data_IF_689601084945
#
_entry.id   IF_689601084945
#
_cell.length_a   1.000
_cell.length_b   1.000
_cell.length_c   1.000
_cell.angle_alpha   90.00
_cell.angle_beta   90.00
_cell.angle_gamma   90.00
#
_symmetry.space_group_name_H-M   'P 1'
#
loop_
_entity.id
_entity.type
_entity.pdbx_description
1 polymer ?
#
# COMPACT_ATOMS: atom_id res chain seq x y z
N UNK A 1 -6.85 20.52 -1.16
CA UNK A 1 -6.79 19.74 -2.20
C UNK A 1 -8.19 19.28 -2.30
N UNK A 2 -7.93 18.43 -3.58
CA UNK A 2 -9.53 18.02 -3.79
C UNK A 2 -8.73 16.74 -4.46
N UNK A 3 -9.92 15.82 -4.35
CA UNK A 3 -9.87 14.55 -4.97
C UNK A 3 -10.91 14.41 -5.84
N UNK A 4 -10.30 13.60 -7.35
CA UNK A 4 -10.74 13.93 -8.52
C UNK A 4 -11.10 12.40 -9.36
N UNK A 5 -11.79 12.45 -9.71
CA UNK A 5 -12.16 10.86 -10.76
C UNK A 5 -11.01 10.90 -11.92
N UNK A 6 -10.40 10.19 -11.85
CA UNK A 6 -8.54 9.81 -12.53
C UNK A 6 -7.83 8.55 -12.75
N UNK A 7 -7.04 8.35 -13.33
CA UNK A 7 -6.13 6.87 -13.45
C UNK A 7 -4.88 7.47 -12.81
N UNK A 8 -4.03 6.34 -12.69
CA UNK A 8 -2.31 6.84 -13.00
C UNK A 8 -1.21 7.33 -13.33
N UNK A 9 -2.12 7.92 -14.71
CA UNK A 9 -1.99 8.61 -16.16
C UNK A 9 -2.25 9.89 -16.14
N UNK A 10 -3.02 10.40 -14.65
CA UNK A 10 -4.22 11.43 -14.39
C UNK A 10 -2.86 12.79 -14.80
N UNK A 11 -1.71 12.21 -13.76
CA UNK A 11 -0.69 13.53 -13.64
C UNK A 11 -0.27 13.84 -15.25
N UNK A 12 0.06 15.21 -15.82
CA UNK A 12 1.03 15.49 -17.09
C UNK A 12 1.98 14.82 -17.31
N UNK A 13 1.98 14.44 -18.47
CA UNK A 13 3.37 13.96 -19.20
C UNK A 13 3.25 12.42 -18.22
N UNK A 14 2.30 11.63 -18.19
CA UNK A 14 2.51 9.88 -17.56
C UNK A 14 1.55 9.69 -18.78
N UNK A 15 1.96 8.50 -19.09
CA UNK A 15 0.89 7.14 -19.39
C UNK A 15 1.07 5.75 -18.76
N UNK A 16 -0.03 4.99 -19.16
CA UNK A 16 0.05 3.75 -18.63
C UNK A 16 -0.89 2.87 -19.22
N UNK A 17 -0.77 1.63 -19.18
CA UNK A 17 -1.97 0.25 -20.06
C UNK A 17 -1.15 -0.71 -19.39
N UNK A 18 -2.63 -1.86 -19.91
CA UNK A 18 -2.04 -3.15 -19.14
C UNK A 18 -2.57 -4.24 -20.63
N UNK A 19 -2.43 -5.26 -20.46
CA UNK A 19 -2.50 -6.23 -21.44
C UNK A 19 -2.80 -8.02 -20.61
N UNK A 20 -2.88 -8.68 -21.10
CA UNK A 20 -3.42 -9.72 -21.46
C UNK A 20 -1.86 -10.79 -22.17
N UNK A 21 -0.58 -10.72 -21.32
CA UNK A 21 0.70 -11.35 -21.74
C UNK A 21 0.86 -13.11 -21.48
N UNK A 22 0.05 -13.26 -20.96
CA UNK A 22 0.12 -14.83 -20.71
C UNK A 22 0.57 -15.69 -19.33
N UNK A 23 0.93 -14.91 -18.33
CA UNK A 23 1.50 -14.93 -17.12
C UNK A 23 0.09 -15.75 -16.11
N UNK A 24 -0.97 -15.12 -16.83
CA UNK A 24 -2.01 -15.59 -15.83
C UNK A 24 -3.10 -16.61 -17.19
N UNK A 25 -4.25 -17.01 -16.57
CA UNK A 25 -4.77 -17.95 -17.83
C UNK A 25 -5.84 -17.10 -18.51
N UNK A 26 -6.00 -16.07 -17.86
CA UNK A 26 -7.32 -14.96 -18.88
C UNK A 26 -7.47 -13.57 -18.45
N UNK A 27 -6.95 -13.16 -16.63
CA UNK A 27 -7.06 -11.57 -16.85
C UNK A 27 -5.84 -11.25 -17.86
N UNK A 28 -5.99 -9.62 -17.18
CA UNK A 28 -4.34 -8.75 -17.43
C UNK A 28 -3.54 -9.26 -16.89
N UNK A 29 -1.89 -9.08 -17.11
CA UNK A 29 -1.35 -9.20 -16.27
C UNK A 29 0.05 -9.27 -16.39
N UNK A 30 0.50 -7.95 -17.34
CA UNK A 30 1.44 -7.28 -17.79
C UNK A 30 0.92 -5.82 -17.94
N UNK A 31 1.66 -4.79 -17.10
CA UNK A 31 1.25 -3.50 -17.19
C UNK A 31 2.37 -2.52 -17.02
N UNK A 32 1.97 -1.32 -17.69
CA UNK A 32 3.44 -0.34 -17.51
C UNK A 32 3.05 1.10 -16.99
N UNK A 33 4.02 2.22 -16.48
CA UNK A 33 4.04 3.45 -16.48
C UNK A 33 4.87 3.74 -17.18
N UNK A 34 4.52 4.86 -18.33
CA UNK A 34 5.81 5.40 -18.45
C UNK A 34 5.39 6.95 -18.27
N UNK A 35 6.72 8.19 -18.00
CA UNK A 35 6.70 9.34 -18.24
C UNK A 35 7.28 9.54 -19.46
N UNK A 36 6.71 11.03 -20.09
CA UNK A 36 8.02 11.57 -21.15
C UNK A 36 9.34 11.82 -20.97
N UNK A 37 9.26 12.57 -19.54
CA UNK A 37 10.73 12.47 -19.36
C UNK A 37 11.13 11.83 -17.87
N UNK A 38 12.55 11.71 -18.08
CA UNK A 38 13.18 11.18 -16.35
C UNK A 38 12.58 11.89 -15.27
N UNK A 39 11.58 10.66 -14.78
CA UNK A 39 11.25 11.47 -13.54
C UNK A 39 11.86 11.33 -12.08
N UNK A 40 12.02 12.10 -10.82
CA UNK A 40 12.44 11.97 -9.84
C UNK A 40 11.62 11.14 -9.20
N UNK A 41 12.93 9.76 -8.37
CA UNK A 41 11.74 9.06 -8.07
C UNK A 41 12.31 8.59 -6.43
N UNK A 42 11.37 8.21 -5.71
CA UNK A 42 11.29 7.95 -4.08
C UNK A 42 10.88 6.31 -4.01
N UNK A 43 11.39 5.20 -3.03
CA UNK A 43 11.02 3.81 -2.95
C UNK A 43 10.74 3.78 -1.59
N UNK A 44 9.91 2.83 -1.33
CA UNK A 44 10.24 1.69 0.08
C UNK A 44 10.13 0.64 -0.22
N UNK A 45 10.66 -0.70 0.48
CA UNK A 45 10.79 -1.94 -0.01
C UNK A 45 10.54 -2.86 0.97
N UNK A 46 9.88 -3.79 1.05
CA UNK A 46 10.05 -5.26 2.27
C UNK A 46 11.06 -4.99 2.56
N UNK A 47 11.06 -5.45 4.32
CA UNK A 47 11.73 -5.76 5.18
C UNK A 47 12.18 -7.29 5.39
N UNK A 48 11.26 -8.14 4.31
CA UNK A 48 11.47 -9.27 4.31
C UNK A 48 13.15 -9.75 3.65
N UNK A 49 13.71 -10.51 4.93
CA UNK A 49 15.26 -11.38 4.26
C UNK A 49 14.98 -11.84 2.87
N UNK A 50 13.66 -12.54 1.85
CA UNK A 50 13.87 -13.06 0.62
C UNK A 50 13.23 -12.02 -0.03
N UNK A 51 14.34 -11.15 -0.70
CA UNK A 51 14.08 -10.76 -1.54
C UNK A 51 13.68 -10.81 -3.11
N UNK A 52 12.31 -10.33 -3.42
CA UNK A 52 12.57 -11.01 -4.71
C UNK A 52 13.26 -10.11 -6.33
N UNK A 53 13.51 -10.88 -7.00
CA UNK A 53 14.58 -10.35 -7.94
C UNK A 53 14.63 -9.11 -8.54
N UNK A 54 12.82 -8.48 -9.03
CA UNK A 54 12.79 -7.11 -9.81
C UNK A 54 13.01 -6.60 -8.89
N UNK A 55 12.76 -5.97 -7.22
CA UNK A 55 13.05 -5.28 -6.33
C UNK A 55 14.60 -5.09 -6.49
N UNK A 56 15.11 -6.25 -6.21
CA UNK A 56 16.66 -5.84 -6.05
C UNK A 56 17.41 -4.84 -7.73
N UNK A 57 16.61 -5.41 -8.83
CA UNK A 57 17.26 -4.21 -9.92
C UNK A 57 16.59 -3.11 -9.94
N UNK A 58 15.34 -3.20 -9.34
CA UNK A 58 14.89 -1.69 -9.26
C UNK A 58 15.70 -0.57 -8.36
N UNK A 59 15.87 -1.23 -7.06
CA UNK A 59 16.56 -0.69 -6.26
C UNK A 59 18.20 0.06 -6.60
N UNK A 60 18.87 -1.13 -7.49
CA UNK A 60 20.23 -0.87 -8.06
C UNK A 60 19.76 0.66 -9.12
N UNK A 61 18.85 0.25 -9.65
CA UNK A 61 18.30 1.57 -10.90
C UNK A 61 18.38 2.61 -10.01
N UNK A 62 17.49 3.00 -9.62
CA UNK A 62 17.38 4.03 -8.28
C UNK A 62 19.04 4.18 -7.84
N UNK A 63 18.88 3.79 -7.02
CA UNK A 63 20.76 4.16 -6.57
C UNK A 63 21.56 4.83 -7.69
N UNK A 64 21.59 4.24 -9.02
CA UNK A 64 22.09 4.66 -9.80
C UNK A 64 21.88 6.20 -10.24
N UNK A 65 21.04 5.94 -10.81
CA UNK A 65 20.24 7.30 -11.57
C UNK A 65 19.29 8.32 -10.31
N UNK A 66 18.92 8.10 -9.63
CA UNK A 66 17.76 8.80 -8.71
C UNK A 66 16.44 9.10 -9.90
N UNK A 67 16.56 8.81 -10.46
CA UNK A 67 15.44 8.72 -11.75
C UNK A 67 14.59 7.64 -12.27
N UNK A 68 13.71 7.48 -12.97
CA UNK A 68 12.99 6.33 -13.41
C UNK A 68 11.96 7.42 -14.69
N UNK A 69 12.00 6.59 -15.75
CA UNK A 69 10.85 6.93 -16.76
C UNK A 69 10.15 5.86 -17.44
N UNK A 70 10.50 4.85 -16.64
CA UNK A 70 9.36 3.51 -17.02
C UNK A 70 9.44 2.53 -15.88
N UNK A 71 7.95 1.79 -15.58
CA UNK A 71 7.80 0.70 -14.21
C UNK A 71 7.20 0.03 -15.24
N UNK A 72 7.64 -1.21 -15.53
CA UNK A 72 6.70 -2.43 -15.92
C UNK A 72 6.88 -3.50 -14.93
N UNK A 73 4.91 -4.27 -14.92
CA UNK A 73 4.97 -5.01 -13.62
C UNK A 73 4.34 -6.29 -14.28
N UNK A 74 4.32 -7.13 -14.15
CA UNK A 74 3.93 -8.85 -14.14
C UNK A 74 3.16 -9.12 -13.10
N UNK A 75 2.13 -9.66 -13.08
CA UNK A 75 1.15 -10.50 -11.91
C UNK A 75 0.78 -11.78 -12.49
N UNK A 76 1.14 -12.72 -11.69
CA UNK A 76 0.87 -14.04 -11.57
C UNK A 76 2.03 -14.99 -11.47
N UNK A 77 3.50 -14.17 -11.68
CA UNK A 77 4.42 -15.16 -10.69
C UNK A 77 5.62 -13.67 -10.32
N UNK A 78 6.05 -14.38 -9.45
CA UNK A 78 6.41 -13.06 -8.06
C UNK A 78 8.19 -12.73 -8.87
N UNK A 79 9.15 -14.34 -9.01
CA UNK A 79 10.19 -13.92 -9.66
C UNK A 79 10.62 -13.85 -8.75
N UNK A 80 10.30 -14.53 -7.16
CA UNK A 80 11.08 -14.56 -5.79
C UNK A 80 11.53 -16.34 -5.45
N UNK A 81 12.61 -15.98 -5.01
CA UNK A 81 13.15 -17.48 -4.44
C UNK A 81 13.92 -18.20 -5.92
N UNK A 82 13.74 -17.63 -7.08
CA UNK A 82 14.39 -18.19 -8.27
C UNK A 82 15.49 -18.39 -8.45
N UNK A 83 16.89 -17.73 -7.67
CA UNK A 83 17.68 -17.90 -7.66
C UNK A 83 18.47 -16.92 -9.05
N UNK A 84 19.59 -17.23 -9.50
CA UNK A 84 20.07 -16.52 -10.46
C UNK A 84 19.41 -16.07 -11.89
N UNK A 85 19.20 -17.22 -11.89
CA UNK A 85 18.02 -17.60 -13.34
C UNK A 85 17.14 -16.45 -13.10
N UNK A 86 16.78 -16.29 -11.81
CA UNK A 86 15.29 -15.01 -11.86
C UNK A 86 15.93 -13.94 -11.96
N UNK A 87 17.04 -13.48 -11.40
CA UNK A 87 18.14 -12.15 -11.19
C UNK A 87 18.16 -12.11 -12.98
N UNK A 88 18.79 -13.18 -13.56
CA UNK A 88 18.86 -13.17 -14.77
C UNK A 88 17.97 -12.32 -16.22
N UNK A 89 16.46 -12.96 -15.41
CA UNK A 89 15.55 -12.71 -16.06
C UNK A 89 15.02 -11.41 -15.86
N UNK A 90 15.23 -10.72 -15.03
CA UNK A 90 14.70 -9.46 -14.17
C UNK A 90 15.42 -7.94 -14.98
N UNK A 91 16.83 -8.45 -15.05
CA UNK A 91 17.79 -8.00 -15.62
C UNK A 91 17.73 -7.67 -17.41
N UNK A 92 17.05 -9.13 -17.79
CA UNK A 92 16.49 -9.38 -19.39
C UNK A 92 15.08 -8.23 -19.45
N UNK A 93 13.94 -8.53 -18.84
CA UNK A 93 12.91 -7.66 -18.59
C UNK A 93 13.57 -6.09 -18.62
N UNK A 94 14.36 -5.86 -17.67
CA UNK A 94 14.98 -4.50 -17.63
C UNK A 94 15.17 -3.81 -19.20
N UNK A 95 16.66 -4.99 -19.93
CA UNK A 95 17.21 -4.17 -21.11
C UNK A 95 16.30 -4.30 -22.23
N UNK A 96 14.71 -5.36 -21.92
CA UNK A 96 14.10 -5.39 -22.86
C UNK A 96 13.49 -4.28 -23.56
N UNK A 97 12.65 -3.55 -22.24
CA UNK A 97 11.66 -2.32 -21.74
C UNK A 97 12.69 -1.53 -22.10
N UNK A 98 13.70 -1.28 -22.11
CA UNK A 98 14.37 -0.08 -22.17
C UNK A 98 14.94 0.24 -23.97
N UNK A 99 14.87 -1.21 -23.85
CA UNK A 99 15.12 -1.17 -26.02
C UNK A 99 14.05 -0.60 -26.38
N UNK A 100 12.82 -1.19 -25.99
CA UNK A 100 11.33 -0.72 -26.51
C UNK A 100 11.20 0.06 -26.56
N UNK A 101 11.45 0.97 -25.49
CA UNK A 101 10.83 2.59 -25.16
C UNK A 101 12.18 3.35 -25.85
N UNK A 102 13.56 2.88 -26.04
CA UNK A 102 14.61 4.05 -26.48
C UNK A 102 14.90 4.46 -25.06
N UNK A 103 15.17 4.14 -24.10
CA UNK A 103 15.49 4.75 -23.10
C UNK A 103 16.70 3.96 -22.40
N UNK A 104 17.67 4.49 -21.18
CA UNK A 104 18.52 3.92 -20.71
C UNK A 104 17.99 2.66 -19.83
N UNK A 105 18.50 1.71 -19.29
CA UNK A 105 18.02 0.10 -18.65
C UNK A 105 17.94 1.27 -17.21
N UNK A 106 19.28 2.09 -16.91
CA UNK A 106 18.47 2.25 -15.23
C UNK A 106 17.75 3.06 -15.02
N UNK A 107 16.94 3.33 -16.15
CA UNK A 107 15.56 4.67 -16.00
C UNK A 107 14.77 3.38 -16.06
N UNK A 108 14.29 2.51 -15.78
CA UNK A 108 12.81 1.28 -16.03
C UNK A 108 13.55 1.06 -14.50
N UNK A 109 11.75 0.76 -13.66
CA UNK A 109 11.77 -0.14 -12.48
C UNK A 109 11.20 -1.08 -12.87
N UNK A 110 11.05 -2.28 -12.46
CA UNK A 110 10.61 -3.48 -12.31
C UNK A 110 9.75 -4.02 -11.35
N UNK A 111 8.78 -4.69 -11.19
CA UNK A 111 7.44 -5.29 -10.01
C UNK A 111 7.00 -6.51 -10.80
N UNK A 112 7.37 -7.25 -9.84
CA UNK A 112 6.48 -8.54 -10.33
C UNK A 112 5.69 -8.91 -8.92
N UNK A 113 4.70 -9.79 -9.03
CA UNK A 113 3.53 -10.25 -8.10
C UNK A 113 2.65 -11.43 -8.46
N UNK A 114 2.42 -12.51 -7.40
CA UNK A 114 2.15 -13.71 -7.62
C UNK A 114 2.77 -15.31 -6.92
N UNK A 115 2.71 -16.28 -7.59
CA UNK A 115 3.49 -17.31 -7.12
C UNK A 115 5.38 -16.95 -7.00
N UNK A 116 5.33 -17.44 -5.46
CA UNK A 116 6.56 -17.53 -5.51
C UNK A 116 7.23 -18.61 -5.99
N UNK A 117 8.75 -19.19 -6.03
CA UNK A 117 9.59 -20.08 -6.59
C UNK A 117 9.41 -20.76 -7.87
N UNK A 118 8.27 -19.82 -8.65
CA UNK A 118 7.98 -19.81 -10.40
C UNK A 118 8.84 -19.34 -11.22
N UNK A 119 10.15 -19.72 -12.05
CA UNK A 119 10.79 -19.00 -13.17
C UNK A 119 9.32 -18.13 -13.87
N UNK A 120 10.40 -16.81 -14.02
CA UNK A 120 9.64 -16.21 -15.33
C UNK A 120 9.57 -16.50 -16.68
N UNK A 121 8.16 -17.36 -17.15
CA UNK A 121 8.22 -17.33 -18.29
C UNK A 121 8.56 -16.05 -19.10
N UNK A 122 9.26 -16.44 -19.88
CA UNK A 122 10.11 -15.35 -20.83
C UNK A 122 9.67 -15.65 -21.91
N UNK A 123 8.46 -16.36 -23.03
CA UNK A 123 7.93 -16.08 -23.82
C UNK A 123 6.99 -14.88 -23.58
N UNK A 124 5.89 -15.02 -22.48
CA UNK A 124 5.12 -14.50 -22.21
C UNK A 124 5.73 -12.97 -21.96
N UNK A 125 6.45 -12.66 -21.42
CA UNK A 125 7.20 -11.44 -21.10
C UNK A 125 7.83 -10.80 -22.35
N UNK A 126 8.22 -11.63 -23.26
CA UNK A 126 8.83 -10.75 -24.64
C UNK A 126 7.28 -10.68 -25.22
N UNK A 127 6.09 -11.35 -25.20
CA UNK A 127 5.08 -10.91 -25.58
C UNK A 127 4.43 -9.58 -25.42
N UNK A 128 4.19 -9.63 -23.85
CA UNK A 128 4.22 -8.12 -23.57
C UNK A 128 4.69 -6.98 -24.12
N UNK A 129 5.93 -7.31 -23.79
CA UNK A 129 6.75 -6.34 -24.00
C UNK A 129 6.81 -5.81 -25.39
N UNK A 130 6.81 -6.53 -26.47
CA UNK A 130 6.29 -6.57 -27.89
C UNK A 130 5.47 -5.52 -28.10
N UNK A 131 3.91 -5.15 -27.25
CA UNK A 131 3.28 -4.93 -27.23
C UNK A 131 3.01 -2.84 -26.62
N UNK A 132 3.82 -2.74 -26.00
CA UNK A 132 4.21 -1.73 -24.54
C UNK A 132 3.66 -0.40 -26.05
N UNK A 133 2.99 0.00 -25.91
CA UNK A 133 2.30 1.43 -26.64
C UNK A 133 2.66 2.83 -25.09
N UNK A 134 2.87 4.15 -25.87
CA UNK A 134 2.88 5.10 -24.86
C UNK A 134 1.80 5.59 -24.67
N UNK A 135 0.70 5.20 -25.45
CA UNK A 135 -0.81 5.69 -25.39
C UNK A 135 -1.34 4.15 -25.14
N UNK A 136 -2.67 4.63 -24.08
CA UNK A 136 -3.30 2.85 -23.89
C UNK A 136 -4.19 3.29 -22.66
N UNK A 137 -4.74 2.21 -22.18
CA UNK A 137 -6.18 2.81 -21.41
C UNK A 137 -5.20 2.32 -20.00
N UNK A 138 -5.36 3.89 -19.03
CA UNK A 138 -4.59 4.07 -17.88
C UNK A 138 -5.03 2.73 -16.69
N UNK A 139 -6.67 2.58 -17.00
CA UNK A 139 -7.65 2.14 -16.21
C UNK A 139 -7.09 -0.37 -16.73
N UNK A 140 -6.37 -0.38 -17.46
CA UNK A 140 -6.19 -1.47 -17.72
C UNK A 140 -5.00 -2.20 -16.88
N UNK A 141 -3.35 -0.76 -16.66
CA UNK A 141 -2.88 -0.89 -15.75
C UNK A 141 -3.30 -1.15 -14.07
N UNK A 142 -4.42 -0.86 -13.63
CA UNK A 142 -4.91 -1.01 -12.00
C UNK A 142 -5.34 -2.51 -12.21
N UNK A 143 -5.78 -3.01 -13.54
CA UNK A 143 -6.22 -4.55 -13.37
C UNK A 143 -5.38 -5.42 -13.51
N UNK A 144 -4.31 -4.94 -14.24
CA UNK A 144 -3.09 -5.95 -14.76
C UNK A 144 -1.97 -6.08 -13.58
N UNK A 145 -1.82 -5.31 -12.33
CA UNK A 145 -1.22 -5.38 -11.36
C UNK A 145 -1.81 -6.54 -10.19
N UNK A 146 -3.12 -6.67 -10.41
CA UNK A 146 -4.27 -7.74 -8.94
C UNK A 146 -4.17 -9.16 -9.39
N UNK A 147 -3.69 -9.73 -8.42
CA UNK A 147 -3.49 -10.90 -8.00
C UNK A 147 -5.24 -11.93 -7.57
N UNK A 148 -5.11 -11.54 -6.16
CA UNK A 148 -6.28 -11.83 -5.04
C UNK A 148 -7.23 -11.24 -4.86
N UNK A 149 -6.95 -9.91 -5.29
CA UNK A 149 -7.98 -8.52 -5.25
C UNK A 149 -9.13 -8.96 -6.36
N UNK A 150 -9.86 -7.91 -5.11
CA UNK A 150 -11.38 -8.35 -6.03
C UNK A 150 -11.76 -6.93 -6.96
N UNK A 151 -11.40 -6.49 -6.56
CA UNK A 151 -11.39 -4.71 -6.93
C UNK A 151 -10.22 -3.72 -7.04
N UNK A 152 -9.80 -2.90 -8.00
CA UNK A 152 -8.76 -1.83 -8.34
C UNK A 152 -8.96 -1.04 -7.24
N UNK A 153 -7.77 -0.41 -6.87
CA UNK A 153 -7.41 0.71 -5.94
C UNK A 153 -6.62 1.59 -6.56
N UNK A 154 -7.27 2.85 -7.12
CA UNK A 154 -6.70 4.30 -7.36
C UNK A 154 -7.41 5.44 -6.65
N UNK A 155 -6.63 6.06 -6.17
CA UNK A 155 -6.72 7.63 -5.34
C UNK A 155 -5.95 8.76 -6.33
N UNK A 156 -6.68 9.78 -6.96
CA UNK A 156 -6.44 10.72 -7.60
C UNK A 156 -6.45 11.87 -7.18
N UNK A 157 -5.30 12.92 -6.48
CA UNK A 157 -5.53 14.02 -5.79
C UNK A 157 -4.85 15.50 -6.31
N UNK A 158 -5.69 16.66 -6.69
CA UNK A 158 -4.81 17.67 -6.88
C UNK A 158 -4.86 19.35 -5.61
N UNK A 159 -3.57 19.80 -6.15
CA UNK A 159 -3.45 20.88 -4.98
C UNK A 159 -3.03 22.20 -5.73
N UNK A 160 -2.97 23.09 -5.49
CA UNK A 160 -2.42 24.73 -5.75
C UNK A 160 -1.41 25.01 -5.70
N UNK A 161 -0.12 25.03 -5.98
CA UNK A 161 1.06 25.64 -6.23
C UNK A 161 1.39 26.97 -6.66
N UNK A 162 1.44 27.75 -6.19
CA UNK A 162 1.27 29.24 -6.61
C UNK A 162 -0.12 28.88 -7.71
N UNK A 163 -0.01 29.43 -9.17
CA UNK A 163 -0.81 28.90 -10.10
C UNK A 163 -1.18 27.89 -10.41
N UNK A 164 -0.39 27.15 -10.10
CA UNK A 164 -0.14 25.65 -10.90
C UNK A 164 -1.05 24.61 -10.37
N UNK A 165 -1.62 23.97 -11.27
CA UNK A 165 -2.45 22.88 -10.09
C UNK A 165 -1.91 21.52 -10.66
N UNK A 166 -1.37 21.40 -9.58
CA UNK A 166 -0.38 19.96 -9.37
C UNK A 166 -1.45 18.72 -9.01
N UNK A 167 -1.17 18.24 -9.87
CA UNK A 167 -1.83 16.56 -9.85
C UNK A 167 -0.84 15.24 -9.69
N UNK A 168 -1.40 14.26 -8.60
CA UNK A 168 -0.84 13.41 -8.16
C UNK A 168 -1.86 12.28 -8.00
N UNK A 169 -1.49 10.82 -8.30
CA UNK A 169 -2.18 9.78 -8.58
C UNK A 169 -1.75 8.57 -8.42
N UNK A 170 -2.46 7.36 -7.85
CA UNK A 170 -1.59 6.12 -6.83
C UNK A 170 -2.70 5.17 -7.50
N UNK A 171 -2.38 3.81 -7.66
CA UNK A 171 -2.87 2.48 -7.69
C UNK A 171 -2.14 1.81 -6.87
N UNK A 172 -2.98 0.85 -6.31
CA UNK A 172 -2.56 -0.23 -5.25
C UNK A 172 -3.13 -1.49 -5.77
N UNK A 173 -2.28 -2.74 -5.65
CA UNK A 173 -2.58 -3.73 -4.99
C UNK A 173 -2.42 -4.67 -3.83
N UNK A 174 -3.19 -5.49 -3.01
CA UNK A 174 -2.81 -6.30 -1.99
C UNK A 174 -4.38 -6.80 -1.53
N UNK A 175 -4.32 -7.68 -1.21
CA UNK A 175 -5.58 -8.24 -0.76
C UNK A 175 -5.14 -9.23 0.52
N UNK A 176 -3.80 -10.48 0.19
CA UNK A 176 -4.18 -11.39 1.09
C UNK A 176 -2.13 -10.86 1.10
N UNK A 177 -1.55 -11.97 1.84
CA UNK A 177 0.01 -11.86 2.78
C UNK A 177 0.25 -10.05 3.23
N UNK A 178 -0.65 -9.58 3.70
CA UNK A 178 -0.74 -8.23 4.02
C UNK A 178 -0.54 -8.58 5.38
N UNK A 179 1.16 -7.62 5.83
CA UNK A 179 1.62 -7.14 6.82
C UNK A 179 3.20 -6.23 7.27
N UNK A 180 2.52 -5.06 6.82
CA UNK A 180 3.84 -4.00 6.43
C UNK A 180 4.70 -3.70 7.64
N UNK A 181 5.85 -3.97 7.01
CA UNK A 181 6.61 -3.54 7.78
C UNK A 181 7.98 -2.41 7.08
N UNK A 182 7.76 -1.52 6.29
CA UNK A 182 8.39 -1.29 5.09
C UNK A 182 7.64 -1.94 3.85
N UNK A 183 6.36 -2.06 3.76
CA UNK A 183 5.79 -2.34 2.70
C UNK A 183 5.01 -3.70 2.57
N UNK A 184 4.27 -4.05 2.43
CA UNK A 184 3.69 -5.32 1.59
C UNK A 184 2.54 -5.59 0.82
N UNK A 185 2.55 -4.79 -0.12
CA UNK A 185 2.16 -4.50 -1.48
C UNK A 185 2.77 -4.19 -2.52
N UNK A 186 2.11 -3.79 -3.72
CA UNK A 186 2.73 -2.99 -4.80
C UNK A 186 1.60 -1.53 -5.16
N UNK A 187 2.71 -0.87 -4.93
CA UNK A 187 2.13 0.30 -4.32
C UNK A 187 2.69 1.71 -5.81
N UNK A 188 2.24 2.39 -6.86
CA UNK A 188 2.50 2.77 -7.74
C UNK A 188 1.88 4.40 -7.67
N UNK A 189 3.19 5.50 -7.80
CA UNK A 189 2.28 6.81 -6.97
C UNK A 189 3.22 7.93 -8.41
N UNK A 190 2.17 8.69 -9.21
CA UNK A 190 2.52 9.18 -10.22
C UNK A 190 2.52 10.74 -9.48
N UNK A 191 2.81 11.65 -10.40
CA UNK A 191 3.01 13.17 -9.81
C UNK A 191 3.47 14.15 -10.97
N UNK A 192 3.11 15.08 -11.17
CA UNK A 192 3.83 15.89 -12.34
C UNK A 192 4.10 17.09 -11.32
N UNK A 193 4.15 17.12 -10.17
CA UNK A 193 5.17 18.79 -9.83
C UNK A 193 6.73 18.15 -9.57
N UNK A 194 7.69 19.68 -9.82
CA UNK A 194 8.76 19.69 -9.63
C UNK A 194 9.20 19.38 -8.58
N UNK A 195 9.92 18.53 -7.95
CA UNK A 195 10.66 17.78 -6.63
C UNK A 195 11.57 17.09 -7.10
N UNK A 196 12.79 17.37 -6.23
CA UNK A 196 14.35 16.33 -6.23
C UNK A 196 13.67 14.97 -5.55
N UNK A 197 14.52 14.08 -6.12
CA UNK A 197 14.03 12.71 -5.84
C UNK A 197 14.77 12.32 -3.82
N UNK A 198 15.22 13.42 -3.27
CA UNK A 198 15.91 13.77 -1.97
C UNK A 198 14.78 13.94 -1.35
N UNK A 199 14.13 15.00 -2.04
CA UNK A 199 12.84 15.75 -0.86
C UNK A 199 11.43 14.85 -1.11
N UNK A 200 11.55 14.26 -2.19
CA UNK A 200 10.64 13.15 -2.55
C UNK A 200 10.53 11.83 -1.19
N UNK A 201 11.81 11.77 -1.59
CA UNK A 201 12.72 10.20 -0.40
C UNK A 201 11.88 10.71 1.06
N UNK A 202 12.24 12.06 1.38
CA UNK A 202 11.96 12.68 3.09
C UNK A 202 10.54 12.49 3.01
N UNK A 203 10.04 13.16 2.36
CA UNK A 203 8.29 12.80 2.31
C UNK A 203 7.84 11.43 2.49
N UNK A 204 8.28 10.88 1.30
CA UNK A 204 7.85 9.24 1.32
C UNK A 204 7.82 8.60 2.84
N UNK A 205 9.25 8.66 3.32
CA UNK A 205 9.46 7.81 4.19
C UNK A 205 8.55 8.46 5.55
N UNK A 206 8.46 9.95 5.60
CA UNK A 206 7.42 10.20 6.80
C UNK A 206 6.54 9.61 6.86
N UNK A 207 5.70 9.38 6.04
CA UNK A 207 4.25 8.72 5.74
C UNK A 207 3.74 7.75 5.85
N UNK A 208 4.94 6.63 5.66
CA UNK A 208 5.14 5.27 5.23
C UNK A 208 4.22 5.23 6.75
N UNK A 209 5.21 4.61 7.65
CA UNK A 209 5.33 4.39 8.92
C UNK A 209 3.26 4.52 9.73
N UNK A 210 3.26 5.83 9.22
CA UNK A 210 1.19 6.67 9.78
C UNK A 210 0.20 5.90 8.87
N UNK A 211 1.05 5.29 7.59
CA UNK A 211 -0.09 4.86 6.31
C UNK A 211 -0.17 3.47 6.24
N UNK A 212 0.80 3.04 4.97
CA UNK A 212 0.87 1.77 4.94
C UNK A 212 1.49 0.92 5.84
N UNK A 213 2.49 1.11 6.86
CA UNK A 213 2.60 0.49 8.25
C UNK A 213 1.74 0.02 9.09
N UNK A 214 0.81 0.44 8.76
CA UNK A 214 -0.33 0.41 9.63
C UNK A 214 -1.92 -0.16 9.63
N UNK A 215 -1.37 -0.86 8.07
CA UNK A 215 -2.40 -2.20 7.61
C UNK A 215 -1.90 -3.24 7.91
N UNK A 216 -2.69 -3.97 8.07
CA UNK A 216 -2.43 -5.90 8.19
C UNK A 216 -4.12 -6.55 7.67
N UNK A 217 -4.07 -7.61 6.84
CA UNK A 217 -4.85 -8.45 6.75
C UNK A 217 -4.37 -9.90 7.54
N UNK A 218 -3.33 -10.47 7.28
CA UNK A 218 -3.13 -11.52 7.76
C UNK A 218 -1.75 -12.10 8.65
N UNK A 219 -1.00 -10.83 9.14
CA UNK A 219 0.20 -10.83 9.57
C UNK A 219 1.17 -11.70 8.82
N UNK A 220 1.05 -11.63 7.60
CA UNK A 220 2.19 -11.95 6.61
C UNK A 220 2.94 -11.21 5.82
N UNK A 221 4.36 -11.09 5.84
CA UNK A 221 5.11 -10.07 5.30
C UNK A 221 5.63 -10.74 3.93
N UNK A 222 5.45 -10.13 2.39
CA UNK A 222 5.43 -10.67 1.36
C UNK A 222 7.12 -10.01 0.76
N UNK A 223 7.43 -10.91 -0.30
CA UNK A 223 8.84 -11.14 -0.42
C UNK A 223 8.89 -9.82 -1.73
N UNK A 224 7.81 -9.33 -2.38
CA UNK A 224 7.91 -8.22 -3.45
C UNK A 224 7.44 -7.19 -3.02
N UNK A 225 7.39 -6.47 -2.15
CA UNK A 225 6.70 -5.33 -1.72
C UNK A 225 7.26 -3.86 -1.98
N UNK A 226 6.68 -3.37 -2.76
CA UNK A 226 7.51 -1.83 -2.90
C UNK A 226 6.41 -0.44 -3.32
N UNK A 227 6.22 0.78 -2.98
CA UNK A 227 5.91 2.18 -2.85
C UNK A 227 6.84 2.59 -3.36
N UNK A 228 6.66 2.93 -4.93
CA UNK A 228 7.44 3.50 -5.98
C UNK A 228 6.47 5.26 -5.83
N UNK A 229 6.99 5.86 -5.93
CA UNK A 229 6.46 7.47 -5.97
C UNK A 229 7.46 8.42 -7.24
N UNK A 230 7.07 8.33 -8.72
CA UNK A 230 7.50 9.39 -9.46
C UNK A 230 7.03 10.45 -10.15
N UNK A 231 8.12 11.46 -9.85
CA UNK A 231 7.64 13.54 -9.93
C UNK A 231 8.30 13.36 -11.23
N UNK A 232 7.93 13.99 -11.84
CA UNK A 232 7.77 14.26 -13.62
C UNK A 232 8.50 16.01 -13.91
N UNK A 233 8.24 16.54 -12.93
CA UNK A 233 8.17 18.25 -12.98
C UNK A 233 7.52 18.54 -14.36
N UNK A 234 6.82 17.90 -14.81
CA UNK A 234 6.04 18.75 -16.28
C UNK A 234 5.07 19.79 -16.16
N UNK A 235 4.68 20.02 -14.70
CA UNK A 235 3.45 21.04 -14.22
C UNK A 235 4.65 22.22 -14.22
N UNK A 236 5.54 22.42 -14.15
CA UNK A 236 6.66 23.20 -14.41
C UNK A 236 6.34 24.37 -12.94
N UNK A 237 5.78 23.58 -11.73
CA UNK A 237 5.86 24.55 -10.70
C UNK A 237 7.49 25.01 -10.53
N UNK A 238 7.60 26.11 -9.49
CA UNK A 238 9.24 26.19 -8.60
C UNK A 238 8.84 24.84 -8.05
N UNK A 239 10.25 24.98 -8.07
CA UNK A 239 10.79 23.60 -7.28
C UNK A 239 10.65 23.21 -5.73
N UNK A 240 9.89 22.39 -5.20
CA UNK A 240 9.72 22.13 -3.62
C UNK A 240 10.14 22.16 -3.00
N UNK A 241 11.26 22.11 -2.23
CA UNK A 241 11.67 22.10 -1.55
C UNK A 241 11.58 21.68 -0.17
N UNK A 242 12.74 21.13 0.73
CA UNK A 242 12.04 20.78 2.43
C UNK A 242 12.33 22.04 3.20
N UNK A 243 11.30 21.72 3.89
CA UNK A 243 11.01 22.81 4.91
C UNK A 243 10.57 24.12 4.81
N UNK A 244 9.98 23.81 3.32
CA UNK A 244 9.02 25.50 2.99
C UNK A 244 7.92 25.10 3.12
N UNK A 245 6.62 25.99 2.75
CA UNK A 245 5.27 25.69 2.82
C UNK A 245 4.62 24.72 1.60
N UNK A 246 5.08 24.61 0.68
CA UNK A 246 4.78 23.99 -0.49
C UNK A 246 5.36 22.28 -0.20
N UNK A 247 6.22 21.72 0.40
CA UNK A 247 6.77 21.25 1.13
C UNK A 247 5.86 20.52 1.75
N UNK A 248 5.32 21.08 3.07
CA UNK A 248 3.70 20.91 3.67
C UNK A 248 2.79 20.66 3.04
N UNK A 249 2.08 21.28 1.60
CA UNK A 249 1.16 20.82 0.94
C UNK A 249 1.86 19.82 0.11
N UNK A 250 2.78 19.27 -0.64
CA UNK A 250 3.05 17.98 -1.00
C UNK A 250 2.80 17.08 0.17
N UNK A 251 3.26 17.27 1.00
CA UNK A 251 3.36 16.00 2.55
C UNK A 251 1.97 15.71 2.73
N UNK A 252 1.19 16.78 2.94
CA UNK A 252 -0.19 16.37 2.91
C UNK A 252 -1.17 15.70 1.66
N UNK A 253 -0.78 16.46 0.82
CA UNK A 253 -1.57 15.46 -0.29
C UNK A 253 -0.79 13.73 -0.33
N UNK A 254 0.50 13.67 -0.60
CA UNK A 254 1.10 12.26 -0.76
C UNK A 254 0.40 11.58 0.95
N UNK A 255 0.70 11.95 1.92
CA UNK A 255 0.21 11.20 3.00
C UNK A 255 -1.43 10.90 2.98
N UNK A 256 -2.30 11.91 2.61
CA UNK A 256 -3.90 11.76 2.05
C UNK A 256 -4.05 10.63 1.22
N UNK A 257 -3.40 10.32 0.07
CA UNK A 257 -3.30 10.05 -1.16
C UNK A 257 -3.18 8.03 -0.62
N UNK A 258 -2.08 8.14 0.05
CA UNK A 258 -1.06 6.96 0.96
C UNK A 258 -2.12 6.31 1.78
N UNK A 259 -2.79 7.35 2.68
CA UNK A 259 -3.58 6.66 4.07
C UNK A 259 -5.07 6.35 3.23
N UNK A 260 -5.43 6.61 1.90
CA UNK A 260 -6.76 6.18 0.91
C UNK A 260 -6.23 4.78 0.66
N UNK A 261 -5.42 4.49 -0.17
CA UNK A 261 -4.94 3.39 -0.65
C UNK A 261 -4.66 2.20 0.26
N UNK A 262 -3.97 2.65 1.48
CA UNK A 262 -4.12 1.61 2.66
C UNK A 262 -5.39 1.18 3.42
N UNK A 263 -6.31 2.26 3.31
CA UNK A 263 -7.66 1.87 3.59
C UNK A 263 -8.47 0.82 2.96
N UNK A 264 -8.06 1.44 1.46
CA UNK A 264 -8.61 0.48 0.04
C UNK A 264 -7.75 -0.87 0.21
N UNK A 265 -6.82 -1.42 0.60
CA UNK A 265 -6.25 -2.28 0.56
C UNK A 265 -6.86 -3.51 1.73
N UNK A 266 -6.87 -2.68 3.27
CA UNK A 266 -7.15 -3.21 4.07
C UNK A 266 -8.58 -3.43 3.78
N UNK A 267 -9.77 -2.78 3.33
CA UNK A 267 -10.75 -3.42 3.08
C UNK A 267 -11.35 -4.46 1.84
N UNK A 268 -10.53 -4.26 1.12
CA UNK A 268 -10.25 -5.71 -0.26
C UNK A 268 -9.58 -6.88 0.41
N UNK A 269 -9.18 -6.87 2.08
CA UNK A 269 -8.48 -7.95 2.33
C UNK A 269 -9.20 -9.70 2.22
N UNK A 270 -8.59 -10.69 1.75
CA UNK A 270 -9.12 -11.78 1.33
C UNK A 270 -10.52 -12.66 2.15
N UNK A 271 -11.72 -12.42 1.48
CA UNK A 271 -12.17 -12.96 2.76
C UNK A 271 -12.94 -11.82 3.39
N UNK A 272 -12.35 -10.50 3.41
CA UNK A 272 -13.00 -9.43 3.80
C UNK A 272 -14.48 -9.04 4.18
N UNK A 273 -15.20 -9.11 4.94
CA UNK A 273 -16.51 -8.12 4.90
C UNK A 273 -16.56 -6.76 5.67
N UNK A 274 -15.82 -6.70 6.57
CA UNK A 274 -15.86 -5.48 7.12
C UNK A 274 -14.02 -4.39 7.00
N UNK A 275 -14.07 -3.13 7.31
CA UNK A 275 -13.05 -2.46 7.21
C UNK A 275 -12.74 -1.86 8.43
N UNK A 276 -11.72 -2.52 9.54
CA UNK A 276 -11.79 -2.46 11.28
C UNK A 276 -10.62 -0.82 10.23
N UNK A 277 -11.12 0.05 11.62
CA UNK A 277 -10.15 1.13 11.89
C UNK A 277 -9.91 1.37 13.19
N UNK A 278 -8.42 1.27 13.87
CA UNK A 278 -8.67 1.41 15.07
C UNK A 278 -8.04 2.83 15.79
N UNK A 279 -8.42 3.38 16.29
CA UNK A 279 -7.67 4.42 16.70
C UNK A 279 -7.00 4.63 18.01
N UNK A 280 -6.04 5.02 18.51
CA UNK A 280 -5.65 5.11 19.61
C UNK A 280 -5.03 6.68 20.23
N UNK A 281 -5.87 6.88 21.37
CA UNK A 281 -5.47 8.16 21.82
C UNK A 281 -4.89 8.43 23.07
N UNK A 282 -4.05 9.83 23.07
CA UNK A 282 -3.26 10.03 24.26
C UNK A 282 -2.63 8.33 24.69
N UNK A 283 -1.49 7.97 23.90
CA UNK A 283 -0.60 7.41 23.84
C UNK A 283 1.11 7.82 24.13
N UNK A 284 1.73 7.32 25.38
CA UNK A 284 2.79 8.22 25.42
C UNK A 284 3.83 8.84 24.70
N UNK A 285 3.81 8.23 23.36
CA UNK A 285 3.96 8.53 22.12
C UNK A 285 3.97 8.02 20.42
N UNK A 286 4.20 8.49 19.84
CA UNK A 286 3.59 7.66 18.47
C UNK A 286 3.92 6.45 18.14
N UNK A 287 4.88 5.86 18.71
CA UNK A 287 5.48 4.30 18.00
C UNK A 287 4.54 3.80 19.13
N UNK A 288 4.71 3.93 20.57
CA UNK A 288 4.02 2.94 21.37
C UNK A 288 2.26 2.90 20.85
N UNK A 289 1.77 4.23 20.39
CA UNK A 289 0.08 4.40 19.86
C UNK A 289 -0.28 3.60 18.68
N UNK A 290 1.18 3.73 17.70
CA UNK A 290 1.64 2.46 16.32
C UNK A 290 1.53 1.22 16.54
N UNK A 291 2.11 0.55 17.71
CA UNK A 291 2.41 -0.55 17.82
C UNK A 291 0.48 -1.11 18.29
N UNK A 292 0.43 -0.52 19.82
CA UNK A 292 -0.93 -1.05 19.40
C UNK A 292 -2.38 -0.93 18.66
N UNK A 293 -2.49 0.50 18.32
CA UNK A 293 -3.05 -0.08 16.92
C UNK A 293 -3.28 -0.99 16.17
N UNK A 294 -1.71 -1.20 15.68
CA UNK A 294 -1.76 -2.39 14.59
C UNK A 294 -1.49 -3.66 15.90
N UNK A 295 -1.38 -3.80 16.76
CA UNK A 295 -1.52 -5.43 17.71
C UNK A 295 -2.99 -5.25 17.53
N UNK A 296 -3.85 -4.54 17.55
CA UNK A 296 -5.75 -4.89 17.94
C UNK A 296 -5.94 -5.08 16.90
N UNK A 297 -5.51 -4.42 15.62
CA UNK A 297 -6.60 -4.62 14.31
C UNK A 297 -5.82 -5.51 13.78
N UNK A 298 -4.78 -6.38 14.00
CA UNK A 298 -4.32 -7.72 13.71
C UNK A 298 -4.32 -8.78 14.44
N UNK A 299 -4.73 -8.81 15.82
CA UNK A 299 -5.42 -9.82 16.72
C UNK A 299 -6.18 -10.77 15.76
N UNK A 300 -6.13 -11.76 15.83
CA UNK A 300 -7.02 -13.33 15.03
C UNK A 300 -8.19 -13.06 15.73
N UNK A 301 -8.35 -13.02 17.64
CA UNK A 301 -9.38 -12.99 18.10
C UNK A 301 -10.13 -11.72 17.83
N UNK A 302 -9.71 -10.25 17.89
CA UNK A 302 -10.68 -9.39 17.39
C UNK A 302 -11.03 -9.19 16.72
N UNK A 303 -10.39 -9.50 15.02
CA UNK A 303 -11.01 -10.02 13.49
C UNK A 303 -11.93 -10.75 13.52
N UNK A 304 -12.33 -11.91 14.50
CA UNK A 304 -13.04 -12.70 14.49
C UNK A 304 -13.99 -12.32 15.43
N UNK A 305 -13.92 -12.01 16.47
CA UNK A 305 -15.45 -10.84 17.17
C UNK A 305 -15.90 -10.31 15.96
N UNK A 306 -14.78 -9.48 15.82
CA UNK A 306 -15.83 -8.57 14.81
C UNK A 306 -16.61 -9.24 13.55
N UNK A 307 -15.95 -9.98 12.93
CA UNK A 307 -16.78 -11.00 11.56
C UNK A 307 -18.47 -11.53 13.15
N UNK A 308 -18.11 -12.10 14.11
CA UNK A 308 -19.36 -12.44 14.19
C UNK A 308 -19.89 -10.96 15.50
N UNK A 309 -19.72 -10.22 15.17
CA UNK A 309 -20.35 -8.79 15.78
C UNK A 309 -20.47 -8.72 17.27
N UNK A 310 -19.74 -10.00 17.32
CA UNK A 310 -19.35 -9.74 19.29
C UNK A 310 -18.93 -8.56 19.31
N UNK A 311 -19.10 -7.63 20.86
CA UNK A 311 -18.72 -6.83 21.06
C UNK A 311 -17.43 -7.04 22.24
N UNK A 312 -16.66 -7.60 21.92
CA UNK A 312 -15.78 -8.41 23.01
C UNK A 312 -14.30 -7.71 22.87
N UNK A 313 -14.90 -7.01 23.85
CA UNK A 313 -13.85 -5.90 24.10
C UNK A 313 -12.13 -6.52 25.54
N UNK A 314 -12.52 -7.68 25.48
CA UNK A 314 -11.66 -8.30 26.32
C UNK A 314 -10.49 -8.35 25.27
N UNK A 315 -10.84 -9.18 24.40
CA UNK A 315 -10.04 -9.20 23.28
C UNK A 315 -9.40 -7.94 22.44
N UNK A 316 -9.65 -7.02 22.72
CA UNK A 316 -9.35 -5.88 22.38
C UNK A 316 -8.16 -5.56 23.93
N UNK A 317 -8.30 -5.77 25.22
CA UNK A 317 -7.79 -5.53 26.12
C UNK A 317 -6.63 -6.34 25.76
N UNK A 318 -6.83 -7.79 25.98
CA UNK A 318 -5.54 -8.42 25.81
C UNK A 318 -4.49 -8.31 24.64
N UNK A 319 -5.45 -7.59 23.41
CA UNK A 319 -4.44 -7.30 22.41
C UNK A 319 -3.32 -6.02 22.45
N UNK A 320 -4.06 -5.28 23.42
CA UNK A 320 -2.97 -4.19 23.57
C UNK A 320 -2.17 -4.57 24.69
N UNK A 321 -2.43 -5.40 25.81
CA UNK A 321 -1.43 -5.78 26.71
C UNK A 321 0.15 -6.53 25.96
N UNK A 322 -0.59 -7.53 24.90
CA UNK A 322 1.00 -8.00 24.25
C UNK A 322 1.67 -6.98 23.16
N UNK A 323 1.32 -5.85 22.73
CA UNK A 323 1.20 -4.75 21.85
C UNK A 323 3.08 -4.86 21.74
N UNK A 324 3.91 -4.87 22.94
CA UNK A 324 5.05 -4.85 22.96
C UNK A 324 6.02 -3.47 23.20
N UNK A 325 4.35 -2.44 23.64
CA UNK A 325 4.48 -0.91 23.63
C UNK A 325 4.96 -1.00 25.36
N UNK A 326 5.50 0.32 25.51
CA UNK A 326 5.46 0.77 27.04
C UNK A 326 3.82 1.32 27.60
N UNK A 327 2.98 0.75 27.93
CA UNK A 327 1.43 1.36 28.23
C UNK A 327 1.16 0.54 29.24
N UNK A 328 0.46 1.94 30.35
CA UNK A 328 0.00 1.69 31.78
C UNK A 328 -1.20 1.28 31.65
N UNK A 329 -1.46 0.17 31.96
CA UNK A 329 -2.96 -0.20 32.06
C UNK A 329 -3.86 -0.48 33.01
N UNK A 330 -3.53 1.15 34.01
CA UNK A 330 -4.64 1.47 35.02
C UNK A 330 -5.72 2.17 34.50
N UNK A 331 -5.66 2.82 33.01
CA UNK A 331 -6.94 3.85 33.27
C UNK A 331 -7.09 3.96 31.41
N UNK A 332 -7.24 2.57 30.68
CA UNK A 332 -7.10 2.36 29.53
C UNK A 332 -9.04 2.58 29.50
N UNK A 333 -9.48 3.16 28.55
CA UNK A 333 -10.78 3.21 27.82
C UNK A 333 -10.90 2.90 26.28
N UNK A 334 -12.18 2.03 26.14
CA UNK A 334 -12.36 1.71 25.06
C UNK A 334 -13.57 1.25 25.10
N UNK A 335 -14.08 2.14 23.26
CA UNK A 335 -15.21 2.63 22.71
C UNK A 335 -15.43 1.42 21.60
N UNK A 336 -16.65 0.71 21.07
CA UNK A 336 -16.76 0.01 19.47
C UNK A 336 -18.00 1.11 19.05
N UNK A 337 -17.67 1.68 18.34
CA UNK A 337 -18.82 2.25 17.10
C UNK A 337 -19.16 3.55 18.41
N UNK A 338 -18.36 3.65 19.10
CA UNK A 338 -18.62 4.88 19.89
C UNK A 338 -19.20 4.63 21.27
N UNK A 339 -19.93 3.54 21.47
CA UNK A 339 -20.58 2.81 22.29
C UNK A 339 -19.38 2.79 23.72
N UNK A 340 -19.37 3.51 25.08
CA UNK A 340 -18.54 3.02 25.75
C UNK A 340 -18.62 1.45 25.98
N UNK A 341 -17.33 0.45 26.87
CA UNK A 341 -17.79 -0.48 26.60
C UNK A 341 -16.57 -1.25 27.70
N UNK A 342 -15.86 -0.36 28.13
CA UNK A 342 -14.67 0.07 28.90
C UNK A 342 -13.94 1.37 29.27
N UNK A 343 -14.25 1.96 30.94
CA UNK A 343 -13.82 2.70 31.20
C UNK A 343 -13.07 2.88 32.55
N UNK A 344 -11.74 3.70 32.95
CA UNK A 344 -10.78 3.42 33.79
C UNK A 344 -10.19 1.94 33.99
N UNK A 345 -10.00 1.34 32.62
CA UNK A 345 -9.88 -0.39 32.88
C UNK A 345 -10.43 -0.94 33.55
N UNK A 346 -12.25 -0.73 33.88
CA UNK A 346 -13.04 -1.57 34.54
C UNK A 346 -14.13 -1.53 33.49
N UNK A 347 -14.44 -2.74 33.37
CA UNK A 347 -15.93 -2.99 32.89
C UNK A 347 -17.02 -2.02 32.98
N UNK A 348 -17.86 -1.13 31.97
CA UNK A 348 -18.77 -0.70 32.01
C UNK A 348 -20.32 -1.36 31.58
N UNK A 349 -21.36 -0.95 32.12
CA UNK A 349 -22.47 -1.26 31.55
C UNK A 349 -22.80 -0.73 30.10
N UNK A 350 -23.03 -1.68 29.20
CA UNK A 350 -23.74 -1.71 27.81
C UNK A 350 -24.50 -2.73 27.57
N UNK A 351 -25.30 -2.20 26.36
CA UNK A 351 -26.29 -3.06 25.83
C UNK A 351 -25.96 -3.79 24.78
N UNK A 352 -25.43 -5.57 25.02
CA UNK A 352 -24.75 -6.08 23.70
C UNK A 352 -25.36 -6.02 22.57
N UNK A 353 -27.20 -5.91 22.35
CA UNK A 353 -27.98 -6.33 21.52
C UNK A 353 -27.63 -5.39 20.52
N UNK A 354 -27.65 -4.25 21.20
CA UNK A 354 -27.61 -2.86 20.39
C UNK A 354 -26.18 -2.52 20.09
N UNK A 355 -24.76 -2.74 20.64
CA UNK A 355 -23.26 -2.93 20.09
C UNK A 355 -23.76 -4.03 19.00
N UNK A 356 -23.85 -4.56 19.17
CA UNK A 356 -23.66 -5.89 17.97
C UNK A 356 -24.36 -5.54 16.60
N UNK A 357 -25.44 -4.67 16.88
CA UNK A 357 -26.04 -3.86 15.75
C UNK A 357 -25.70 -2.95 15.50
N UNK A 358 -24.93 -2.29 15.94
CA UNK A 358 -23.58 -1.01 15.73
C UNK A 358 -22.78 -1.77 15.15
N UNK A 359 -22.42 -3.02 15.47
CA UNK A 359 -21.10 -3.57 14.18
C UNK A 359 -21.50 -4.21 13.35
N UNK A 360 -22.89 -3.86 12.80
CA UNK A 360 -23.36 -4.57 11.67
C UNK A 360 -22.65 -4.14 10.22
N UNK A 361 -22.21 -2.75 9.99
CA UNK A 361 -21.63 -2.20 9.18
C UNK A 361 -20.56 -2.55 8.09
N UNK A 362 -20.22 -1.83 7.26
CA UNK A 362 -18.93 -2.37 6.53
C UNK A 362 -17.64 -1.61 7.24
N UNK A 363 -17.54 -0.14 7.47
CA UNK A 363 -16.78 0.02 8.51
C UNK A 363 -16.94 0.02 9.97
N UNK A 364 -16.19 -0.09 10.48
CA UNK A 364 -16.28 -0.40 12.43
C UNK A 364 -14.98 -0.04 12.87
N UNK A 365 -15.27 1.05 13.53
CA UNK A 365 -14.93 2.07 14.12
C UNK A 365 -14.17 1.42 15.69
N UNK A 366 -13.00 1.17 16.16
CA UNK A 366 -12.54 1.09 17.70
C UNK A 366 -11.70 1.88 18.42
N UNK A 367 -11.84 2.83 19.32
CA UNK A 367 -11.68 3.86 19.56
C UNK A 367 -10.75 3.79 21.20
N UNK A 368 -9.59 3.58 21.42
CA UNK A 368 -9.09 3.47 22.78
C UNK A 368 -7.53 4.49 22.99
N UNK A 369 -8.24 4.82 24.30
CA UNK A 369 -7.93 6.02 25.30
C UNK A 369 -7.34 5.42 26.53
N UNK A 370 -5.42 5.64 25.95
CA UNK A 370 -4.82 5.17 26.85
C UNK A 370 -4.12 5.72 28.33
N UNK A 371 -5.06 7.60 28.55
CA UNK A 371 -4.32 8.46 29.18
C UNK A 371 -3.08 8.63 30.03
N UNK A 372 -1.74 8.53 28.59
CA UNK A 372 -0.63 8.10 29.07
C UNK A 372 0.40 9.25 28.30
N UNK A 373 -0.30 9.96 27.77
CA UNK A 373 0.16 11.46 26.91
C UNK A 373 -0.23 11.95 25.48
N UNK A 374 -0.01 12.39 24.62
CA UNK A 374 -0.60 13.36 24.11
C UNK A 374 -0.56 12.86 22.54
N UNK A 375 0.01 11.51 22.11
CA UNK A 375 0.37 11.26 20.70
C UNK A 375 -1.03 10.10 20.33
N UNK A 376 -1.17 10.33 19.32
CA UNK A 376 -2.12 9.92 18.57
C UNK A 376 -1.64 8.41 17.55
N UNK A 377 -2.54 7.41 17.20
CA UNK A 377 -2.27 6.43 15.61
C UNK A 377 -3.38 5.55 15.82
N UNK A 378 -3.25 5.35 14.13
CA UNK A 378 -4.16 4.65 13.89
C UNK A 378 -3.73 3.07 12.93
N UNK A 379 -4.51 2.36 13.00
CA UNK A 379 -4.34 1.15 12.29
C UNK A 379 -5.67 0.95 11.56
N UNK A 380 -5.30 -0.06 10.07
CA UNK A 380 -6.64 -0.40 9.78
C UNK A 380 -6.34 -1.74 9.20
N UNK A 381 -7.42 -2.72 9.24
CA UNK A 381 -7.33 -4.25 8.72
C UNK A 381 -8.97 -4.44 8.39
N UNK A 382 -8.84 -5.68 8.52
CA UNK A 382 -10.32 -6.28 8.42
C UNK A 382 -10.83 -7.56 9.00
N UNK A 383 -11.87 -8.00 9.19
CA UNK A 383 -12.67 -8.91 10.16
C UNK A 383 -11.64 -10.29 9.67
N UNK A 384 -12.07 -11.47 9.80
CA UNK A 384 -11.40 -12.91 9.60
C UNK A 384 -12.35 -13.50 9.86
N UNK A 385 -13.05 -13.87 8.42
CA UNK A 385 -14.59 -14.69 8.15
C UNK A 385 -13.81 -15.98 7.63
N UNK A 386 -14.64 -17.06 7.68
CA UNK A 386 -14.13 -18.50 6.53
C UNK A 386 -13.87 -18.39 5.55
N UNK A 387 -14.40 -17.38 4.94
CA UNK A 387 -13.54 -17.28 3.42
C UNK A 387 -12.38 -17.22 3.20
N UNK A 388 -11.80 -16.57 4.17
CA UNK A 388 -9.86 -16.57 4.03
C UNK A 388 -9.69 -17.90 3.87
N UNK A 389 -9.82 -18.60 5.27
CA UNK A 389 -9.37 -20.22 5.17
C UNK A 389 -9.68 -20.83 3.68
N UNK A 390 -11.14 -20.72 3.52
CA UNK A 390 -11.24 -21.45 1.78
C UNK A 390 -10.32 -20.81 0.59
N UNK A 391 -10.64 -19.16 0.69
CA UNK A 391 -9.50 -18.91 -0.47
C UNK A 391 -8.08 -19.17 -0.42
N UNK A 392 -7.35 -19.46 1.21
CA UNK A 392 -6.35 -19.62 0.97
C UNK A 392 -5.86 -20.82 0.67
N UNK A 393 -7.01 -22.08 1.43
CA UNK A 393 -7.06 -23.58 0.99
C UNK A 393 -6.51 -24.18 -0.34
N UNK A 394 -7.30 -23.15 -1.16
CA UNK A 394 -7.65 -23.38 -2.91
C UNK A 394 -6.26 -22.66 -3.44
N UNK A 395 -5.71 -21.52 -3.00
CA UNK A 395 -4.77 -21.05 -4.19
C UNK A 395 -3.53 -20.88 -3.34
N UNK A 396 -2.67 -21.05 -4.78
CA UNK A 396 -1.19 -21.75 -4.56
C UNK A 396 -0.43 -20.24 -4.91
N UNK A 397 -0.21 -19.94 -3.86
CA UNK A 397 1.22 -18.89 -3.73
C UNK A 397 2.22 -19.22 -3.96
#
# INVERSE_FOLDING_TARGET
MKTIDGTIASPLGFSADGLHAGFKKKKLDFGWIVSEVPASVAGVYTTNKVIAAPLLVTKASIQKSQKLQAIVVNSGVANSCTGQQGLDAAYEMQRLTAKKLKIEPDLVGLASTGVIGEQLPMDALKNGLSQILVSGKAEDFAEAILTTDTCTKTCVVTEEFGSDLVTMAGVAKGSGMIHPNMATMLVFITCDANISSATLQKALSQHVETTFNQITVDGDTSTNDMVLVMANGCRQNEEILPDTEEFEKFSKMLRYLMADLAKKIAKDGEGATKLIEVNVRHAKDEQSGRMIAKSVVGSSLVKTAIFGQDPNWGRILAAIGYAGADVSVNYIDIWIEGIPVMQASSPVAFDPEETSDAMAGELLTLTIDLHDGDAEAQAWGCDLSYDYVKINALYRT
#
